data_IF_830913684039
#
_entry.id   IF_830913684039
#
_cell.length_a   1.000
_cell.length_b   1.000
_cell.length_c   1.000
_cell.angle_alpha   90.00
_cell.angle_beta   90.00
_cell.angle_gamma   90.00
#
_symmetry.space_group_name_H-M   'P 1'
#
loop_
_entity.id
_entity.type
_entity.pdbx_description
1 polymer ?
#
# COMPACT_ATOMS: atom_id res chain seq x y z
N UNK A 1 -6.56 30.43 32.55
CA UNK A 1 -5.74 30.76 33.38
C UNK A 1 -5.57 32.00 33.53
N UNK A 2 -6.23 32.95 33.62
CA UNK A 2 -6.12 34.29 34.36
C UNK A 2 -7.20 34.87 34.31
N UNK A 3 -7.68 34.38 35.74
CA UNK A 3 -9.17 34.34 36.01
C UNK A 3 -9.71 36.07 36.13
N UNK A 4 -8.39 36.61 36.84
CA UNK A 4 -8.79 38.35 36.60
C UNK A 4 -7.95 39.19 35.57
N UNK A 5 -8.94 39.90 34.83
CA UNK A 5 -8.19 40.41 33.98
C UNK A 5 -7.91 41.70 34.62
N UNK A 6 -6.74 42.35 34.38
CA UNK A 6 -6.23 43.52 34.71
C UNK A 6 -6.73 44.41 33.54
N UNK A 7 -7.30 45.52 34.08
CA UNK A 7 -7.71 46.41 32.90
C UNK A 7 -6.70 47.24 32.35
N UNK A 8 -6.77 46.73 30.62
CA UNK A 8 -5.87 47.47 29.88
C UNK A 8 -6.05 49.01 29.39
N UNK A 9 -4.79 50.04 30.10
CA UNK A 9 -4.88 51.32 30.14
C UNK A 9 -5.43 51.74 28.65
N UNK A 10 -6.30 52.82 28.43
CA UNK A 10 -7.26 53.46 27.32
C UNK A 10 -5.97 53.54 25.86
N UNK A 11 -5.01 54.21 26.56
CA UNK A 11 -3.72 54.73 25.68
C UNK A 11 -3.02 53.44 25.24
N UNK A 12 -3.25 52.48 26.40
CA UNK A 12 -2.51 51.31 25.43
C UNK A 12 -3.29 50.40 24.40
N UNK A 13 -4.43 50.33 24.23
CA UNK A 13 -5.92 49.18 23.91
C UNK A 13 -5.75 50.38 22.85
N UNK A 14 -5.87 51.31 22.27
CA UNK A 14 -5.81 52.21 21.35
C UNK A 14 -4.52 52.13 20.04
N UNK A 15 -3.49 51.68 20.77
CA UNK A 15 -2.25 51.22 19.82
C UNK A 15 -2.37 50.44 18.99
N UNK A 16 -1.17 50.45 17.70
CA UNK A 16 -2.15 49.94 16.18
C UNK A 16 -1.32 48.01 17.24
N UNK A 17 0.13 48.60 17.05
CA UNK A 17 0.53 47.25 17.55
C UNK A 17 -0.43 46.32 18.69
N UNK A 18 -0.70 46.64 19.52
CA UNK A 18 -1.25 46.18 20.67
C UNK A 18 -2.30 45.29 20.47
N UNK A 19 -2.94 45.95 19.56
CA UNK A 19 -4.49 45.50 18.60
C UNK A 19 -4.01 44.11 17.61
N UNK A 20 -3.00 44.61 17.20
CA UNK A 20 -2.33 43.72 16.02
C UNK A 20 -1.97 42.33 16.96
N UNK A 21 -0.62 42.86 17.86
CA UNK A 21 -0.22 41.31 18.43
C UNK A 21 -1.09 40.48 19.35
N UNK A 22 -2.29 41.26 20.30
CA UNK A 22 -3.19 40.53 21.00
C UNK A 22 -4.12 39.85 19.65
N UNK A 23 -4.26 40.58 18.74
CA UNK A 23 -5.48 39.81 18.10
C UNK A 23 -5.15 38.70 17.50
N UNK A 24 -3.40 38.60 16.74
CA UNK A 24 -2.99 37.12 16.22
C UNK A 24 -3.02 36.11 16.86
N UNK A 25 -2.27 36.84 18.83
CA UNK A 25 -2.57 35.64 19.73
C UNK A 25 -3.50 35.13 20.18
N UNK A 26 -4.78 35.51 20.40
CA UNK A 26 -6.08 35.04 20.39
C UNK A 26 -6.57 34.65 18.99
N UNK A 27 -6.69 34.60 18.21
CA UNK A 27 -6.82 33.99 16.72
C UNK A 27 -5.77 32.47 16.91
N UNK A 28 -4.67 32.58 17.13
CA UNK A 28 -3.60 31.18 17.55
C UNK A 28 -4.17 30.85 18.30
N UNK A 29 -4.68 30.72 19.74
CA UNK A 29 -4.96 30.13 20.88
C UNK A 29 -6.66 29.62 20.38
N UNK A 30 -7.29 30.00 19.84
CA UNK A 30 -8.61 29.46 19.06
C UNK A 30 -8.38 28.85 18.00
N UNK A 31 -7.17 28.76 17.27
CA UNK A 31 -7.06 27.84 16.18
C UNK A 31 -6.45 26.39 16.58
N UNK A 32 -5.42 26.61 18.11
CA UNK A 32 -4.95 25.53 18.26
C UNK A 32 -5.54 25.07 19.89
N UNK A 33 -6.79 25.68 19.91
CA UNK A 33 -7.52 24.83 20.88
C UNK A 33 -8.20 24.13 20.36
N UNK A 34 -9.05 24.90 19.11
CA UNK A 34 -10.01 23.87 18.49
C UNK A 34 -9.01 22.95 17.49
N UNK A 35 -7.46 22.73 16.73
CA UNK A 35 -7.38 21.93 16.35
C UNK A 35 -6.69 20.72 17.18
N UNK A 36 -6.34 21.54 18.31
CA UNK A 36 -6.06 20.30 19.37
C UNK A 36 -7.07 19.24 20.42
N UNK A 37 -8.11 20.44 20.19
CA UNK A 37 -9.81 19.07 20.28
C UNK A 37 -9.82 18.12 19.41
N UNK A 38 -10.15 19.00 17.91
CA UNK A 38 -10.60 17.85 17.04
C UNK A 38 -9.01 16.94 16.89
N UNK A 39 -8.03 17.03 16.68
CA UNK A 39 -7.22 15.87 16.40
C UNK A 39 -7.14 15.32 18.04
N UNK A 40 -7.31 15.58 19.61
CA UNK A 40 -7.51 14.57 20.64
C UNK A 40 -8.64 13.77 20.50
N UNK A 41 -9.74 14.64 19.66
CA UNK A 41 -10.79 13.36 19.55
C UNK A 41 -10.87 12.31 18.43
N UNK A 42 -10.35 12.70 17.20
CA UNK A 42 -9.75 12.21 15.82
C UNK A 42 -8.99 11.03 16.47
N UNK A 43 -8.01 11.23 17.49
CA UNK A 43 -6.80 10.54 17.22
C UNK A 43 -6.95 9.38 18.14
N UNK A 44 -7.73 9.68 19.30
CA UNK A 44 -8.07 8.79 20.50
C UNK A 44 -9.46 8.07 19.97
N UNK A 45 -9.87 8.08 18.97
CA UNK A 45 -11.56 7.85 18.80
C UNK A 45 -11.91 6.76 17.20
N UNK A 46 -10.17 7.33 16.26
CA UNK A 46 -10.37 6.99 15.16
C UNK A 46 -9.17 5.73 15.42
N UNK A 47 -9.82 4.57 14.47
CA UNK A 47 -9.04 3.58 14.38
C UNK A 47 -7.59 3.92 13.68
N UNK A 48 -6.14 3.42 14.52
CA UNK A 48 -5.41 3.79 13.88
C UNK A 48 -4.76 3.17 12.34
N UNK A 49 -4.33 4.01 11.37
CA UNK A 49 -4.45 3.73 10.11
C UNK A 49 -3.45 2.74 10.32
N UNK A 50 -4.22 1.08 9.56
CA UNK A 50 -3.58 0.29 9.03
C UNK A 50 -2.62 0.38 8.11
N UNK A 51 -1.63 0.02 8.29
CA UNK A 51 -0.27 -0.47 7.52
C UNK A 51 -0.74 -1.35 6.25
N UNK A 52 -0.73 -0.61 5.51
CA UNK A 52 -1.47 -1.71 4.19
C UNK A 52 -0.61 -2.47 2.92
N UNK A 53 -0.13 -3.45 2.61
CA UNK A 53 0.80 -3.82 2.07
C UNK A 53 0.71 -3.53 0.35
N UNK A 54 2.14 -2.59 0.06
CA UNK A 54 2.66 -1.85 -1.04
C UNK A 54 2.84 -2.85 -1.83
N UNK A 55 3.95 -3.76 -1.41
CA UNK A 55 4.94 -4.33 -2.41
C UNK A 55 4.26 -6.00 -2.40
N UNK A 56 4.69 -6.70 -3.03
CA UNK A 56 4.48 -8.27 -3.06
C UNK A 56 5.44 -8.75 -1.58
N UNK A 57 6.67 -8.03 -1.82
CA UNK A 57 7.59 -8.53 -0.37
C UNK A 57 6.97 -8.16 0.87
N UNK A 58 5.71 -7.42 1.02
CA UNK A 58 4.89 -7.06 2.27
C UNK A 58 4.07 -8.49 2.40
N UNK A 59 3.68 -9.01 1.14
CA UNK A 59 3.29 -10.13 1.20
C UNK A 59 3.72 -11.44 1.95
N UNK A 60 4.78 -11.68 2.30
CA UNK A 60 5.25 -12.61 2.25
C UNK A 60 5.18 -13.02 3.54
N UNK A 61 4.80 -14.35 4.17
CA UNK A 61 4.64 -14.79 5.65
C UNK A 61 5.88 -14.41 6.39
N UNK A 62 5.67 -13.99 7.52
CA UNK A 62 7.09 -13.51 8.62
C UNK A 62 7.11 -14.84 9.24
N UNK A 63 6.94 -15.71 9.38
CA UNK A 63 7.59 -17.18 9.43
C UNK A 63 8.32 -17.89 8.16
N UNK A 64 7.73 -17.60 7.03
CA UNK A 64 9.18 -17.63 5.96
C UNK A 64 10.26 -16.92 5.71
N UNK A 65 9.85 -15.73 6.19
CA UNK A 65 11.03 -14.66 6.07
C UNK A 65 12.54 -14.91 6.55
N UNK A 66 12.14 -15.80 7.91
CA UNK A 66 13.33 -16.09 9.06
C UNK A 66 13.26 -17.63 8.94
N UNK A 67 13.10 -18.52 7.66
CA UNK A 67 13.47 -19.91 7.50
C UNK A 67 13.78 -20.19 6.94
N UNK A 68 14.58 -21.37 7.20
CA UNK A 68 15.30 -22.55 5.99
C UNK A 68 14.41 -22.22 4.64
N UNK A 69 13.09 -22.43 4.54
CA UNK A 69 12.21 -22.24 3.33
C UNK A 69 12.49 -21.17 2.28
N UNK A 70 13.38 -19.55 3.01
CA UNK A 70 13.39 -18.40 2.29
C UNK A 70 14.79 -18.42 1.30
N UNK A 71 14.93 -18.33 0.25
CA UNK A 71 16.33 -18.25 -0.47
C UNK A 71 16.97 -17.44 0.10
N UNK A 72 16.31 -15.97 0.12
CA UNK A 72 17.06 -14.78 1.07
C UNK A 72 17.39 -14.97 2.11
N UNK A 73 16.90 -15.85 3.28
CA UNK A 73 16.92 -16.12 4.47
C UNK A 73 18.32 -17.30 5.10
N UNK A 74 18.24 -17.93 3.97
CA UNK A 74 19.19 -18.97 3.82
C UNK A 74 20.83 -18.60 3.19
N UNK A 75 20.59 -17.79 2.49
CA UNK A 75 21.86 -16.58 1.61
C UNK A 75 22.21 -15.65 3.01
N UNK A 76 21.72 -14.83 3.62
CA UNK A 76 22.08 -14.36 4.36
C UNK A 76 22.90 -14.47 5.75
N UNK A 77 22.55 -16.37 5.90
CA UNK A 77 23.30 -16.69 6.99
C UNK A 77 24.41 -17.57 6.78
N UNK A 78 24.90 -17.35 5.57
CA UNK A 78 26.01 -17.83 4.32
C UNK A 78 26.10 -18.84 4.23
N UNK A 79 25.25 -19.75 4.21
CA UNK A 79 24.77 -20.80 3.26
C UNK A 79 24.67 -21.04 1.61
N UNK A 80 24.82 -21.98 0.94
CA UNK A 80 24.91 -22.25 0.12
C UNK A 80 23.44 -22.53 -0.18
N UNK A 81 22.57 -22.09 -1.44
CA UNK A 81 20.93 -22.58 -2.12
C UNK A 81 21.00 -23.79 -2.23
N UNK A 82 21.60 -24.77 -1.97
CA UNK A 82 21.71 -26.13 -1.50
C UNK A 82 21.49 -26.82 -0.31
N UNK A 83 21.10 -25.65 0.95
CA UNK A 83 20.83 -25.81 2.02
C UNK A 83 19.32 -25.22 2.23
N UNK A 84 18.65 -24.86 0.92
CA UNK A 84 16.96 -24.38 0.71
C UNK A 84 16.13 -25.90 1.45
N UNK A 85 15.46 -25.45 2.27
CA UNK A 85 14.46 -26.50 2.51
C UNK A 85 13.45 -26.68 1.31
N UNK A 86 13.32 -27.29 0.42
CA UNK A 86 12.37 -27.73 -0.60
C UNK A 86 11.25 -28.51 -0.29
N UNK A 87 11.22 -28.93 0.79
CA UNK A 87 10.21 -30.22 1.21
C UNK A 87 8.97 -29.66 0.62
N UNK A 88 8.17 -29.10 1.63
CA UNK A 88 6.94 -28.22 1.78
C UNK A 88 6.74 -27.62 0.50
N UNK A 89 7.84 -26.89 -0.59
CA UNK A 89 7.14 -26.27 -1.90
C UNK A 89 6.99 -27.58 -2.84
N UNK A 90 8.19 -28.46 -3.24
CA UNK A 90 8.09 -29.93 -3.58
C UNK A 90 6.75 -31.06 -3.40
N UNK A 91 5.90 -30.95 -2.30
CA UNK A 91 5.37 -31.39 -1.55
C UNK A 91 3.55 -30.91 -2.46
N UNK A 92 3.94 -29.60 -1.98
CA UNK A 92 2.39 -28.14 -2.43
C UNK A 92 2.60 -28.46 -4.15
N UNK A 93 4.13 -28.64 -4.89
CA UNK A 93 3.79 -28.56 -6.06
C UNK A 93 3.30 -29.95 -6.46
N UNK A 94 3.65 -30.84 -5.93
CA UNK A 94 2.78 -32.15 -6.62
C UNK A 94 1.47 -31.97 -6.40
N UNK A 95 0.65 -31.71 -5.20
CA UNK A 95 -0.70 -31.30 -4.74
C UNK A 95 -1.36 -30.45 -6.10
N UNK A 96 -0.95 -29.38 -6.06
CA UNK A 96 -1.08 -28.79 -7.71
C UNK A 96 -1.43 -29.14 -9.09
N UNK A 97 -0.05 -29.86 -9.11
CA UNK A 97 -0.03 -31.10 -10.18
C UNK A 97 -1.27 -32.12 -10.41
N UNK A 98 -1.31 -32.70 -9.56
CA UNK A 98 -2.78 -33.88 -9.13
C UNK A 98 -3.73 -33.25 -9.17
N UNK A 99 -4.09 -32.00 -8.68
CA UNK A 99 -5.26 -31.20 -9.03
C UNK A 99 -5.67 -30.85 -10.67
N UNK A 100 -4.56 -30.29 -11.54
CA UNK A 100 -4.38 -29.76 -12.24
C UNK A 100 -4.95 -30.64 -13.62
N UNK A 101 -4.01 -31.93 -13.16
CA UNK A 101 -4.51 -33.50 -13.91
C UNK A 101 -5.74 -33.89 -13.42
N UNK A 102 -6.62 -34.15 -12.78
CA UNK A 102 -7.71 -34.08 -12.29
C UNK A 102 -6.94 -36.11 -11.86
N UNK A 103 -6.04 -35.82 -11.59
CA UNK A 103 -5.58 -37.14 -11.16
C UNK A 103 -6.00 -37.96 -9.31
N UNK A 104 -6.60 -37.04 -9.07
CA UNK A 104 -7.86 -36.94 -7.94
C UNK A 104 -9.21 -36.32 -7.78
N UNK A 105 -10.12 -36.94 -8.03
CA UNK A 105 -11.33 -36.37 -8.62
C UNK A 105 -11.65 -36.07 -7.20
N UNK A 106 -11.47 -36.49 -5.80
CA UNK A 106 -11.96 -36.20 -4.51
C UNK A 106 -11.06 -35.39 -4.13
N UNK A 107 -10.08 -35.09 -4.44
CA UNK A 107 -9.09 -34.08 -3.51
C UNK A 107 -9.73 -32.54 -3.04
N UNK A 108 -10.50 -32.36 -2.03
CA UNK A 108 -10.95 -31.37 -1.29
C UNK A 108 -9.44 -29.93 -1.76
N UNK A 109 -8.46 -30.82 -1.84
CA UNK A 109 -7.10 -30.11 -1.12
C UNK A 109 -5.70 -29.20 -1.83
N UNK A 110 -6.98 -28.29 -2.32
CA UNK A 110 -5.78 -27.06 -1.67
C UNK A 110 -6.17 -26.14 -0.76
N UNK A 111 -5.92 -27.08 0.62
CA UNK A 111 -6.05 -26.60 1.94
C UNK A 111 -4.38 -26.16 2.68
N UNK A 112 -4.74 -24.55 2.98
CA UNK A 112 -3.57 -23.93 3.36
C UNK A 112 -2.93 -24.94 4.89
N UNK A 113 -1.67 -26.22 4.61
CA UNK A 113 -1.19 -26.64 5.76
C UNK A 113 -1.20 -26.43 6.91
N UNK A 114 -2.20 -25.04 7.57
CA UNK A 114 -2.19 -24.76 8.64
C UNK A 114 -3.07 -22.83 8.90
N UNK A 115 -3.79 -22.95 9.35
CA UNK A 115 -4.44 -21.75 9.85
C UNK A 115 -2.85 -20.49 10.16
N UNK A 116 -2.43 -20.09 9.56
CA UNK A 116 -1.44 -19.16 10.13
C UNK A 116 -1.90 -17.43 9.58
N UNK A 117 -1.33 -16.51 10.55
CA UNK A 117 -2.13 -15.10 10.24
C UNK A 117 -1.13 -14.80 8.87
N UNK A 118 -0.62 -15.57 7.82
CA UNK A 118 -0.65 -15.19 6.53
C UNK A 118 -1.72 -14.37 5.68
N UNK A 119 -0.95 -13.60 4.16
CA UNK A 119 -1.86 -12.88 3.44
C UNK A 119 -2.66 -14.47 2.85
N UNK A 120 -4.04 -14.20 2.66
CA UNK A 120 -4.54 -14.89 1.34
C UNK A 120 -4.14 -14.48 -0.27
N UNK A 121 -3.74 -15.38 -1.08
CA UNK A 121 -3.61 -14.74 -2.62
C UNK A 121 -4.59 -15.38 -3.35
N UNK A 122 -5.75 -13.96 -3.42
CA UNK A 122 -6.79 -14.90 -4.56
C UNK A 122 -6.45 -13.90 -5.81
N UNK A 123 -6.79 -14.83 -6.99
CA UNK A 123 -7.71 -14.71 -8.46
C UNK A 123 -8.82 -14.97 -8.63
N UNK A 124 -9.07 -14.63 -9.64
CA UNK A 124 -9.88 -15.08 -10.78
C UNK A 124 -9.88 -16.63 -11.44
N UNK A 125 -10.58 -17.61 -11.60
CA UNK A 125 -10.41 -18.50 -12.43
C UNK A 125 -9.91 -18.44 -13.42
N UNK A 126 -9.00 -19.42 -14.06
CA UNK A 126 -9.00 -18.79 -15.66
C UNK A 126 -9.18 -20.81 -16.48
N UNK A 127 -9.11 -20.21 -17.47
CA UNK A 127 -9.27 -21.67 -18.21
C UNK A 127 -7.95 -21.80 -19.05
N UNK A 128 -6.72 -22.87 -18.37
CA UNK A 128 -5.48 -22.68 -19.51
C UNK A 128 -5.48 -24.25 -19.85
N UNK A 129 -5.21 -23.40 -21.26
CA UNK A 129 -5.27 -24.61 -22.35
C UNK A 129 -4.62 -25.66 -21.78
N UNK A 130 -4.72 -26.83 -22.19
CA UNK A 130 -4.36 -28.00 -21.70
C UNK A 130 -4.49 -28.37 -20.38
N UNK A 131 -5.33 -27.83 -19.27
CA UNK A 131 -5.57 -28.19 -18.08
C UNK A 131 -7.28 -28.14 -17.63
N UNK A 132 -6.97 -29.88 -17.10
CA UNK A 132 -8.42 -30.33 -16.93
C UNK A 132 -9.40 -29.66 -15.91
N UNK A 133 -8.66 -28.81 -15.31
CA UNK A 133 -9.33 -27.67 -14.54
C UNK A 133 -9.43 -26.47 -14.09
N UNK A 134 -9.95 -25.70 -14.02
CA UNK A 134 -9.87 -24.14 -13.56
C UNK A 134 -8.97 -23.43 -12.39
N UNK A 135 -7.88 -23.42 -12.37
CA UNK A 135 -7.26 -22.95 -11.41
C UNK A 135 -7.17 -21.23 -11.14
N UNK A 136 -6.98 -20.88 -9.86
CA UNK A 136 -6.71 -19.16 -9.88
C UNK A 136 -5.67 -18.55 -10.30
N UNK A 137 -5.71 -17.61 -11.59
CA UNK A 137 -4.79 -17.09 -12.29
C UNK A 137 -3.39 -17.30 -11.14
N UNK A 138 -3.25 -16.17 -10.91
CA UNK A 138 -1.67 -15.57 -9.54
C UNK A 138 -1.29 -17.16 -9.69
N UNK A 139 -2.25 -18.47 -8.69
CA UNK A 139 -1.55 -19.99 -8.90
C UNK A 139 -1.01 -20.50 -9.27
N UNK A 140 -1.41 -20.39 -11.13
CA UNK A 140 -0.75 -20.86 -12.24
C UNK A 140 0.20 -19.88 -12.42
N UNK A 141 0.42 -19.07 -12.39
CA UNK A 141 1.64 -18.10 -12.68
C UNK A 141 2.80 -18.85 -11.79
N UNK A 142 2.55 -18.69 -10.61
CA UNK A 142 3.34 -19.31 -9.79
C UNK A 142 3.68 -20.83 -9.51
N UNK A 143 2.78 -21.26 -10.28
CA UNK A 143 3.40 -22.69 -10.15
C UNK A 143 3.76 -23.25 -11.53
N UNK A 144 4.22 -22.52 -12.74
CA UNK A 144 4.86 -22.58 -14.25
C UNK A 144 6.67 -22.14 -13.78
N UNK A 145 6.42 -21.51 -12.54
CA UNK A 145 7.73 -20.59 -12.26
C UNK A 145 8.32 -21.92 -11.49
N UNK A 146 7.28 -22.29 -10.24
CA UNK A 146 8.40 -23.47 -9.70
C UNK A 146 8.30 -24.63 -10.55
N UNK A 147 7.67 -25.14 -11.44
CA UNK A 147 7.69 -25.98 -12.19
C UNK A 147 9.33 -25.95 -12.83
N UNK A 148 9.77 -24.62 -13.29
CA UNK A 148 10.84 -24.62 -14.02
C UNK A 148 11.99 -24.71 -13.01
N UNK A 149 11.89 -24.40 -11.82
CA UNK A 149 12.67 -24.76 -10.89
C UNK A 149 12.95 -25.74 -10.02
N UNK A 150 11.35 -27.03 -10.09
CA UNK A 150 11.65 -27.84 -8.89
C UNK A 150 12.05 -29.16 -9.76
N UNK A 151 11.75 -29.39 -10.97
CA UNK A 151 10.94 -30.39 -11.83
C UNK A 151 12.69 -30.89 -12.52
N UNK A 152 13.54 -31.84 -12.32
CA UNK A 152 14.58 -32.11 -12.86
C UNK A 152 14.60 -32.97 -14.31
N UNK A 153 13.16 -33.14 -14.24
CA UNK A 153 12.75 -33.68 -15.76
C UNK A 153 12.42 -32.54 -16.76
N UNK A 154 12.25 -31.70 -16.46
CA UNK A 154 12.04 -30.27 -17.65
C UNK A 154 13.37 -30.71 -18.71
N UNK A 155 13.19 -29.74 -19.60
CA UNK A 155 14.60 -30.04 -20.43
C UNK A 155 16.03 -28.71 -20.82
N UNK A 156 15.03 -28.26 -19.29
CA UNK A 156 16.29 -27.49 -18.46
C UNK A 156 16.78 -27.22 -17.08
N UNK A 157 16.33 -28.78 -16.60
CA UNK A 157 16.09 -29.16 -15.27
C UNK A 157 17.30 -29.63 -14.33
N UNK A 158 18.30 -29.68 -15.41
CA UNK A 158 19.35 -30.40 -14.76
C UNK A 158 20.67 -29.70 -14.56
N UNK A 159 20.74 -28.32 -14.80
CA UNK A 159 21.62 -26.94 -14.48
C UNK A 159 22.21 -25.98 -13.36
N UNK A 160 20.20 -25.40 -13.33
CA UNK A 160 20.27 -24.06 -12.94
C UNK A 160 19.41 -23.79 -11.54
N UNK A 161 19.29 -24.51 -10.33
CA UNK A 161 19.20 -23.77 -9.00
C UNK A 161 20.13 -22.71 -8.94
N UNK A 162 21.35 -22.91 -9.53
CA UNK A 162 22.14 -21.80 -8.49
C UNK A 162 21.87 -20.41 -9.72
N UNK A 163 21.40 -20.41 -11.03
CA UNK A 163 21.61 -19.56 -11.93
C UNK A 163 19.97 -18.89 -12.35
N UNK A 164 19.48 -19.57 -11.91
CA UNK A 164 18.13 -18.85 -12.23
C UNK A 164 17.36 -18.00 -10.41
N UNK A 165 18.06 -18.73 -9.41
CA UNK A 165 18.04 -18.00 -8.09
C UNK A 165 18.76 -16.47 -7.88
N UNK A 166 18.98 -16.18 -9.13
CA UNK A 166 20.15 -14.65 -9.20
C UNK A 166 19.27 -13.50 -8.94
N UNK A 167 17.73 -13.80 -9.52
CA UNK A 167 16.65 -12.57 -9.87
C UNK A 167 16.03 -12.39 -8.54
N UNK A 168 15.62 -11.55 -7.86
CA UNK A 168 14.92 -11.45 -6.42
C UNK A 168 13.90 -11.63 -6.44
N UNK A 169 13.18 -11.33 -8.44
CA UNK A 169 11.56 -11.72 -8.58
C UNK A 169 11.51 -13.22 -8.29
N UNK A 170 12.58 -14.15 -8.57
CA UNK A 170 12.42 -15.81 -8.46
C UNK A 170 12.41 -16.00 -6.55
N UNK A 171 12.89 -15.26 -5.93
CA UNK A 171 13.30 -15.48 -4.65
C UNK A 171 11.72 -15.07 -4.08
N UNK A 172 11.13 -13.89 -4.64
CA UNK A 172 9.70 -13.39 -4.18
C UNK A 172 8.93 -14.43 -4.73
N UNK A 173 8.68 -14.73 -5.65
CA UNK A 173 7.44 -15.78 -6.52
C UNK A 173 8.14 -17.60 -5.65
N UNK A 174 8.63 -17.70 -5.37
CA UNK A 174 9.52 -18.79 -4.63
C UNK A 174 8.84 -18.85 -3.36
N UNK A 175 8.90 -17.54 -2.59
CA UNK A 175 8.37 -17.47 -1.26
C UNK A 175 6.49 -17.57 -1.29
N UNK A 176 5.90 -16.60 -2.49
CA UNK A 176 4.60 -16.66 -2.26
C UNK A 176 3.99 -17.89 -2.79
N UNK A 177 4.08 -18.67 -3.63
CA UNK A 177 3.66 -20.16 -3.63
C UNK A 177 3.69 -20.81 -2.61
N UNK A 178 4.43 -20.89 -1.38
CA UNK A 178 4.76 -21.37 0.10
C UNK A 178 3.50 -21.75 0.57
N UNK A 179 2.96 -22.88 1.06
CA UNK A 179 1.33 -23.16 1.14
C UNK A 179 1.02 -22.38 3.09
N UNK A 180 2.18 -22.09 2.89
CA UNK A 180 1.66 -21.35 4.17
C UNK A 180 0.83 -19.98 3.57
N UNK A 181 1.13 -19.42 2.24
CA UNK A 181 -0.46 -18.87 1.96
C UNK A 181 -1.33 -19.82 1.33
N UNK A 182 -2.87 -18.83 1.55
CA UNK A 182 -3.67 -19.75 0.82
C UNK A 182 -3.76 -18.96 -0.29
N UNK A 183 -4.02 -19.74 -1.40
CA UNK A 183 -3.87 -19.63 -3.05
C UNK A 183 -5.61 -19.72 -3.37
N UNK A 184 -6.57 -19.59 -2.55
CA UNK A 184 -8.00 -20.38 -2.30
C UNK A 184 -8.95 -19.84 -1.20
N UNK A 185 -9.98 -19.67 -1.92
CA UNK A 185 -10.96 -19.26 -0.65
C UNK A 185 -11.43 -20.50 0.16
N UNK A 186 -11.59 -20.04 1.53
CA UNK A 186 -11.47 -21.27 2.64
C UNK A 186 -12.74 -21.82 2.18
N UNK A 187 -14.00 -21.74 1.78
CA UNK A 187 -14.98 -22.06 1.74
C UNK A 187 -15.51 -23.03 -0.22
N UNK A 188 -14.50 -22.88 -0.73
CA UNK A 188 -14.56 -23.56 -2.02
C UNK A 188 -14.74 -25.11 -1.71
N UNK A 189 -15.71 -25.78 -2.73
CA UNK A 189 -15.84 -26.79 -2.99
C UNK A 189 -15.24 -27.72 -4.14
N UNK A 190 -14.29 -27.63 -4.72
CA UNK A 190 -13.78 -28.11 -5.71
C UNK A 190 -14.32 -29.42 -6.39
N UNK A 191 -15.18 -29.99 -5.89
CA UNK A 191 -15.85 -31.10 -6.86
C UNK A 191 -17.20 -30.73 -7.59
N UNK A 192 -17.21 -29.31 -7.20
CA UNK A 192 -19.08 -29.21 -7.70
C UNK A 192 -18.52 -27.02 -8.43
N UNK A 193 -17.34 -26.53 -7.56
CA UNK A 193 -17.62 -24.97 -8.24
C UNK A 193 -17.24 -24.79 -9.75
N UNK A 194 -18.24 -23.51 -9.68
CA UNK A 194 -18.37 -22.79 -10.75
C UNK A 194 -17.10 -21.62 -10.72
N UNK A 195 -17.41 -20.81 -11.70
CA UNK A 195 -16.38 -19.85 -12.08
C UNK A 195 -16.61 -18.56 -11.03
N UNK A 196 -18.24 -18.36 -11.21
CA UNK A 196 -18.87 -17.18 -10.67
C UNK A 196 -19.31 -17.84 -9.04
N UNK A 197 -19.36 -18.44 -8.60
CA UNK A 197 -18.82 -19.34 -7.34
C UNK A 197 -17.73 -18.90 -6.41
N UNK A 198 -16.41 -19.39 -7.26
CA UNK A 198 -15.57 -19.20 -6.74
C UNK A 198 -15.25 -17.26 -6.61
N UNK A 199 -15.33 -16.88 -7.69
CA UNK A 199 -15.42 -15.78 -7.95
C UNK A 199 -16.25 -14.63 -6.39
N UNK A 200 -17.41 -15.05 -6.17
CA UNK A 200 -18.09 -14.70 -5.35
C UNK A 200 -17.65 -15.15 -3.60
N UNK A 201 -17.15 -16.21 -3.66
CA UNK A 201 -15.84 -16.43 -2.66
C UNK A 201 -15.05 -15.65 -2.14
N UNK A 202 -14.00 -15.06 -3.39
CA UNK A 202 -13.09 -14.25 -3.37
C UNK A 202 -13.72 -12.48 -2.93
N UNK A 203 -14.51 -12.30 -4.04
CA UNK A 203 -15.16 -10.85 -3.35
C UNK A 203 -15.64 -10.84 -2.05
N UNK A 204 -16.35 -11.99 -1.44
CA UNK A 204 -16.70 -11.64 0.24
C UNK A 204 -15.61 -11.65 1.11
N UNK A 205 -14.36 -12.62 0.75
CA UNK A 205 -13.01 -12.36 1.47
C UNK A 205 -12.47 -11.05 1.23
N UNK A 206 -12.11 -10.45 0.17
CA UNK A 206 -11.74 -9.27 -0.34
C UNK A 206 -12.43 -8.16 0.97
N UNK A 207 -14.16 -8.10 0.54
CA UNK A 207 -14.44 -7.07 1.52
C UNK A 207 -14.99 -7.41 2.75
N UNK A 208 -14.19 -8.35 3.37
CA UNK A 208 -14.42 -8.63 4.92
C UNK A 208 -13.38 -8.23 4.94
N UNK A 209 -12.37 -7.36 4.60
CA UNK A 209 -11.20 -6.87 4.92
C UNK A 209 -10.28 -7.49 5.96
N UNK A 210 -10.33 -8.56 6.16
CA UNK A 210 -8.97 -9.46 6.73
C UNK A 210 -7.94 -9.49 5.43
N UNK A 211 -6.80 -10.38 6.35
CA UNK A 211 -5.38 -11.02 5.49
C UNK A 211 -5.75 -11.43 3.83
N UNK A 212 -6.23 -11.03 3.16
CA UNK A 212 -6.68 -11.23 1.84
C UNK A 212 -6.42 -10.36 0.63
N UNK A 213 -6.08 -10.99 -0.62
CA UNK A 213 -5.02 -9.68 -1.71
C UNK A 213 -5.73 -10.29 -2.62
N UNK A 214 -6.44 -9.74 -3.83
CA UNK A 214 -6.27 -10.57 -4.79
C UNK A 214 -5.29 -9.73 -5.81
N UNK A 215 -4.58 -10.70 -6.45
CA UNK A 215 -3.62 -10.53 -7.18
C UNK A 215 -3.98 -11.24 -8.30
N UNK A 216 -3.54 -10.55 -9.78
CA UNK A 216 -3.69 -11.06 -11.13
C UNK A 216 -3.27 -10.33 -12.21
N UNK A 217 -3.70 -10.33 -13.24
CA UNK A 217 -3.28 -9.16 -14.30
C UNK A 217 -3.57 -7.42 -13.90
N UNK A 218 -2.65 -6.39 -14.28
CA UNK A 218 -2.84 -5.41 -13.73
C UNK A 218 -3.72 -4.50 -14.37
N UNK A 219 -4.64 -5.41 -15.36
CA UNK A 219 -6.35 -4.94 -16.18
C UNK A 219 -7.29 -5.89 -15.46
N UNK A 220 -6.86 -7.03 -14.65
CA UNK A 220 -7.72 -7.81 -14.17
C UNK A 220 -7.74 -6.96 -12.51
N UNK A 221 -7.01 -6.87 -11.84
CA UNK A 221 -7.16 -5.97 -10.81
C UNK A 221 -7.57 -4.23 -10.87
N UNK A 222 -6.93 -3.92 -12.11
CA UNK A 222 -7.49 -2.86 -12.04
C UNK A 222 -9.37 -2.81 -12.26
N UNK A 223 -9.91 -3.84 -13.03
CA UNK A 223 -11.46 -3.81 -13.24
C UNK A 223 -12.28 -4.32 -11.61
N UNK A 224 -11.60 -5.59 -10.91
CA UNK A 224 -11.40 -5.40 -9.80
C UNK A 224 -11.63 -4.24 -8.67
N UNK A 225 -10.92 -3.50 -8.92
CA UNK A 225 -10.73 -2.40 -8.19
C UNK A 225 -12.04 -1.69 -8.70
N UNK A 226 -12.17 -0.66 -9.71
CA UNK A 226 -13.39 0.27 -10.09
C UNK A 226 -14.71 -0.74 -9.84
N UNK A 227 -14.79 -1.58 -9.83
CA UNK A 227 -15.99 -2.76 -9.42
C UNK A 227 -16.18 -2.61 -8.04
N UNK A 228 -15.40 -2.69 -7.02
CA UNK A 228 -15.20 -2.78 -5.43
C UNK A 228 -15.53 -1.66 -5.34
N UNK A 229 -14.90 -0.55 -5.83
CA UNK A 229 -15.35 1.18 -5.29
C UNK A 229 -16.32 1.50 -5.26
N UNK A 230 -17.11 0.95 -6.77
CA UNK A 230 -18.19 1.58 -7.24
C UNK A 230 -19.52 0.72 -5.64
N UNK A 231 -19.22 -0.55 -5.83
CA UNK A 231 -20.45 -1.26 -4.90
C UNK A 231 -20.00 -1.34 -3.40
N UNK A 232 -18.76 -0.56 -2.79
CA UNK A 232 -18.48 -0.54 -1.49
C UNK A 232 -17.51 0.37 -1.15
N UNK A 233 -18.44 1.60 -1.49
CA UNK A 233 -17.97 2.82 -1.48
C UNK A 233 -17.26 3.31 0.22
N UNK A 234 -17.70 2.09 1.10
CA UNK A 234 -16.95 2.72 2.67
C UNK A 234 -16.17 1.57 3.03
N UNK A 235 -15.24 0.81 2.14
CA UNK A 235 -14.22 0.11 2.17
C UNK A 235 -13.26 0.75 1.46
N UNK A 236 -12.60 1.02 1.71
CA UNK A 236 -10.84 1.76 1.02
C UNK A 236 -9.98 0.25 1.10
N UNK A 237 -10.01 -0.04 -0.75
CA UNK A 237 -9.57 -0.54 -1.61
C UNK A 237 -8.24 -0.03 -1.77
N UNK A 238 -6.79 -0.40 -1.80
CA UNK A 238 -6.05 0.04 -2.16
C UNK A 238 -4.89 -1.01 -3.21
N UNK A 239 -4.38 -0.50 -4.08
CA UNK A 239 -3.69 -0.99 -5.43
C UNK A 239 -2.29 -1.08 -4.72
N UNK A 240 -1.53 -2.35 -4.66
CA UNK A 240 0.42 -2.62 -4.86
C UNK A 240 0.68 -2.55 -6.24
N UNK A 241 1.92 -2.73 -5.89
CA UNK A 241 2.93 -2.28 -7.30
C UNK A 241 2.71 -3.59 -7.72
N UNK A 242 3.24 -3.71 -9.13
CA UNK A 242 3.32 -4.84 -10.06
C UNK A 242 4.43 -5.30 -9.78
N UNK A 243 4.53 -6.90 -9.97
CA UNK A 243 5.55 -7.47 -9.64
C UNK A 243 6.43 -7.18 -10.78
N UNK A 244 6.10 -7.95 -12.11
CA UNK A 244 6.84 -7.72 -13.34
C UNK A 244 6.27 -7.30 -14.19
N UNK A 245 6.53 -6.67 -15.33
CA UNK A 245 5.57 -6.57 -16.43
C UNK A 245 6.22 -7.40 -17.91
N UNK A 246 5.08 -8.34 -17.65
CA UNK A 246 5.47 -9.13 -19.14
C UNK A 246 5.74 -8.35 -20.54
N UNK A 247 6.39 -8.37 -21.41
CA UNK A 247 5.73 -7.24 -22.75
C UNK A 247 5.22 -8.46 -23.72
N UNK A 248 3.73 -8.52 -24.27
CA UNK A 248 3.84 -9.14 -24.90
C UNK A 248 4.22 -8.83 -26.25
N UNK A 249 4.54 -10.01 -27.26
CA UNK A 249 4.94 -9.80 -28.31
C UNK A 249 3.57 -10.24 -29.40
N UNK A 250 3.52 -9.83 -30.45
CA UNK A 250 2.92 -10.65 -32.11
C UNK A 250 3.87 -10.78 -32.91
N UNK A 251 3.99 -12.26 -33.31
CA UNK A 251 5.52 -12.22 -34.35
C UNK A 251 4.30 -12.63 -35.53
N UNK A 252 4.83 -12.09 -36.88
CA UNK A 252 4.23 -12.07 -37.43
C UNK A 252 5.05 -12.76 -38.44
N UNK A 253 4.82 -13.99 -39.46
CA UNK A 253 5.49 -14.68 -40.38
C UNK A 253 5.39 -14.32 -41.37
N UNK A 254 6.24 -13.92 -42.77
CA UNK A 254 6.28 -13.86 -43.68
C UNK A 254 6.39 -11.97 -43.91
N UNK A 255 6.98 -11.43 -43.27
CA UNK A 255 6.95 -9.64 -43.00
C UNK A 255 7.39 -9.49 -44.56
N UNK A 256 7.13 -8.29 -45.28
CA UNK A 256 7.55 -7.88 -46.10
C UNK A 256 6.25 -8.26 -47.46
N UNK A 257 5.42 -9.66 -47.59
CA UNK A 257 4.45 -10.02 -48.26
C UNK A 257 3.25 -9.75 -48.17
N UNK A 258 3.13 -10.01 -46.73
CA UNK A 258 2.12 -9.70 -46.33
C UNK A 258 1.94 -7.92 -45.69
N UNK A 259 0.76 -7.31 -46.03
CA UNK A 259 0.19 -5.75 -45.32
C UNK A 259 0.01 -6.18 -43.86
N UNK A 260 -0.38 -7.11 -43.11
CA UNK A 260 -0.88 -7.57 -42.11
C UNK A 260 -0.07 -6.68 -40.89
N UNK A 261 1.13 -7.40 -41.03
CA UNK A 261 2.19 -6.53 -39.77
C UNK A 261 1.91 -4.70 -39.98
N UNK A 262 1.94 -4.12 -41.26
CA UNK A 262 1.86 -2.91 -40.96
C UNK A 262 0.46 -2.70 -41.08
N UNK A 263 -0.86 -3.50 -41.24
CA UNK A 263 -2.55 -2.69 -40.25
C UNK A 263 -2.27 -2.84 -39.19
N UNK A 264 -1.75 -3.73 -38.52
CA UNK A 264 -1.75 -4.20 -36.75
C UNK A 264 -0.72 -2.67 -36.31
N UNK A 265 -0.05 -2.49 -36.82
CA UNK A 265 0.62 -1.37 -36.40
C UNK A 265 -0.54 -0.24 -36.65
N UNK A 266 -0.77 0.00 -37.74
CA UNK A 266 -1.27 1.29 -37.44
C UNK A 266 -2.93 0.86 -36.62
N UNK A 267 -2.98 -0.04 -36.43
CA UNK A 267 -4.32 0.06 -35.27
C UNK A 267 -3.72 -0.25 -33.81
N UNK A 268 -2.73 -0.33 -33.42
CA UNK A 268 -1.87 0.20 -32.43
C UNK A 268 -1.65 1.34 -32.01
N UNK A 269 -0.75 1.97 -32.94
CA UNK A 269 -0.71 4.25 -33.62
C UNK A 269 -1.95 4.40 -33.18
N UNK A 270 -3.32 3.97 -33.86
CA UNK A 270 -4.44 4.79 -33.66
C UNK A 270 -4.93 4.31 -32.21
N UNK A 271 -4.71 3.52 -31.79
CA UNK A 271 -5.29 3.28 -29.98
C UNK A 271 -6.72 3.01 -30.63
N UNK A 272 -7.29 2.08 -31.81
CA UNK A 272 -8.06 0.96 -31.81
C UNK A 272 -8.06 0.53 -30.82
N UNK A 273 -6.76 -0.66 -31.17
CA UNK A 273 -6.26 -1.70 -29.87
C UNK A 273 -6.87 -1.90 -28.73
N UNK A 274 -6.29 -0.49 -28.29
CA UNK A 274 -6.25 -0.11 -26.57
C UNK A 274 -7.67 -0.04 -26.39
N UNK A 275 -8.84 0.44 -27.17
CA UNK A 275 -10.14 0.92 -26.83
C UNK A 275 -10.75 -0.49 -27.43
N UNK A 276 -10.37 -1.92 -28.24
CA UNK A 276 -11.09 -2.62 -28.20
C UNK A 276 -11.04 -3.34 -27.12
N UNK A 277 -9.64 -3.54 -26.45
CA UNK A 277 -9.52 -4.24 -25.24
C UNK A 277 -9.77 -3.43 -24.03
N UNK A 278 -10.18 -2.30 -23.73
CA UNK A 278 -11.36 -1.59 -22.84
C UNK A 278 -12.39 -2.05 -22.73
N UNK A 279 -12.78 -2.11 -24.01
CA UNK A 279 -14.50 -2.70 -24.30
C UNK A 279 -14.83 -3.96 -23.72
N UNK A 280 -13.79 -5.22 -23.80
CA UNK A 280 -13.80 -6.09 -24.20
C UNK A 280 -13.69 -6.99 -22.51
N UNK A 281 -12.69 -5.88 -21.93
CA UNK A 281 -12.74 -5.81 -20.44
C UNK A 281 -14.17 -5.11 -19.19
N UNK A 282 -14.79 -4.44 -19.97
CA UNK A 282 -15.47 -3.52 -19.46
C UNK A 282 -16.87 -4.68 -19.79
N UNK A 283 -17.06 -5.09 -20.83
CA UNK A 283 -18.01 -6.24 -20.99
C UNK A 283 -18.04 -7.33 -20.01
N UNK A 284 -16.69 -7.76 -19.59
CA UNK A 284 -16.50 -9.25 -18.44
C UNK A 284 -17.42 -8.43 -17.54
N UNK A 285 -17.35 -7.42 -17.29
CA UNK A 285 -18.33 -6.73 -15.39
C UNK A 285 -19.29 -6.59 -15.86
N UNK A 286 -20.10 -6.33 -17.23
CA UNK A 286 -21.67 -5.89 -17.69
C UNK A 286 -22.33 -6.95 -17.10
N UNK A 287 -23.50 -6.96 -16.11
CA UNK A 287 -24.44 -7.44 -14.84
C UNK A 287 -23.91 -8.49 -13.99
N UNK A 288 -22.58 -7.87 -13.24
CA UNK A 288 -22.28 -8.37 -12.44
C UNK A 288 -22.63 -7.75 -11.34
N UNK A 289 -23.36 -8.45 -10.38
CA UNK A 289 -24.10 -8.32 -9.20
C UNK A 289 -23.34 -8.21 -7.86
N UNK A 290 -22.95 -7.19 -7.04
CA UNK A 290 -22.46 -7.52 -6.02
C UNK A 290 -22.36 -8.36 -4.66
N UNK A 291 -21.70 -8.80 -3.65
CA UNK A 291 -22.73 -10.12 -3.05
C UNK A 291 -23.10 -9.45 -1.76
N UNK A 292 -22.80 -8.03 -1.36
CA UNK A 292 -23.60 -7.37 -0.12
C UNK A 292 -24.61 -6.50 -0.35
N UNK A 293 -25.31 -6.57 -0.34
CA UNK A 293 -26.56 -5.04 -1.07
C UNK A 293 -26.02 -4.34 -0.01
N UNK A 294 -25.90 -2.58 -0.32
CA UNK A 294 -25.67 -1.56 0.37
C UNK A 294 -26.33 -1.34 1.80
N UNK A 295 -27.28 -1.60 2.06
CA UNK A 295 -28.15 -1.73 3.50
C UNK A 295 -27.19 -2.47 4.84
N UNK A 296 -26.52 -3.27 4.70
CA UNK A 296 -26.16 -4.02 6.06
C UNK A 296 -24.80 -3.23 6.64
N UNK A 297 -24.10 -2.11 5.95
CA UNK A 297 -23.04 -1.92 6.88
C UNK A 297 -23.65 -1.05 7.77
N UNK A 298 -22.82 -1.43 9.39
CA UNK A 298 -23.06 -0.60 10.50
C UNK A 298 -22.21 0.73 10.12
N UNK A 299 -22.55 2.06 10.65
CA UNK A 299 -21.90 3.27 11.20
C UNK A 299 -20.40 3.28 11.57
N UNK A 300 -19.29 2.68 10.68
CA UNK A 300 -18.10 2.51 11.36
C UNK A 300 -18.25 4.47 11.01
N UNK A 301 -17.46 4.91 11.51
CA UNK A 301 -16.68 6.62 10.96
C UNK A 301 -15.25 6.26 10.37
N UNK A 302 -14.96 7.22 9.29
CA UNK A 302 -14.08 7.34 8.52
C UNK A 302 -12.50 7.93 9.24
N UNK A 303 -11.39 7.17 9.16
CA UNK A 303 -10.17 7.88 9.49
C UNK A 303 -9.97 9.26 9.04
N UNK A 304 -10.01 10.13 9.59
CA UNK A 304 -9.40 11.62 8.69
C UNK A 304 -8.36 11.43 8.82
N UNK A 305 -7.46 11.86 7.27
CA UNK A 305 -6.31 11.83 6.99
C UNK A 305 -5.61 13.56 7.55
N UNK A 306 -5.06 13.29 8.70
CA UNK A 306 -4.41 14.97 9.23
C UNK A 306 -3.31 15.62 8.92
N UNK A 307 -2.72 14.75 7.72
CA UNK A 307 -1.40 15.29 6.65
C UNK A 307 -1.63 16.50 5.77
N UNK A 308 -2.84 16.69 5.22
CA UNK A 308 -3.08 17.89 4.37
C UNK A 308 -3.85 19.18 4.82
N UNK A 309 -4.88 19.41 5.62
CA UNK A 309 -5.25 20.62 6.02
C UNK A 309 -4.83 21.17 7.24
N UNK A 310 -4.53 20.25 8.41
CA UNK A 310 -3.68 21.21 9.95
C UNK A 310 -1.88 21.71 9.24
N UNK A 311 -1.47 20.96 7.91
CA UNK A 311 -0.09 21.46 8.23
C UNK A 311 -0.42 22.84 7.48
N UNK A 312 -1.32 23.21 6.36
CA UNK A 312 -1.76 24.36 5.71
C UNK A 312 -2.51 25.63 6.98
N UNK A 313 -3.14 25.09 8.37
CA UNK A 313 -3.52 25.88 9.26
C UNK A 313 -2.10 26.15 10.11
N UNK A 314 -0.92 24.86 10.50
CA UNK A 314 0.13 25.86 11.34
C UNK A 314 0.88 26.62 10.35
N UNK A 315 0.58 26.39 8.78
CA UNK A 315 1.61 27.31 8.23
C UNK A 315 0.94 28.99 8.31
N UNK A 316 -0.28 28.98 7.68
CA UNK A 316 -1.35 30.29 8.33
C UNK A 316 -1.10 31.01 9.57
N UNK A 317 -0.78 30.09 10.80
CA UNK A 317 -0.77 30.39 11.83
C UNK A 317 0.87 30.95 11.92
N UNK A 318 2.15 30.45 11.83
CA UNK A 318 3.21 30.63 11.56
C UNK A 318 3.64 32.16 10.85
N UNK A 319 2.72 32.01 9.72
CA UNK A 319 3.33 33.85 8.66
C UNK A 319 2.26 34.32 10.07
N UNK A 320 1.26 34.40 10.57
CA UNK A 320 0.45 35.41 11.32
C UNK A 320 1.18 36.22 12.06
N UNK A 321 1.65 35.04 12.84
CA UNK A 321 2.86 35.13 14.01
C UNK A 321 3.97 36.23 13.75
N UNK A 322 4.36 35.43 12.07
CA UNK A 322 5.89 35.62 12.00
C UNK A 322 5.80 37.54 11.71
N UNK A 323 4.95 37.93 10.64
CA UNK A 323 4.09 39.07 10.40
C UNK A 323 4.14 40.02 11.63
N UNK A 324 3.19 39.46 12.69
CA UNK A 324 2.92 40.08 13.86
C UNK A 324 4.27 40.90 14.59
N UNK A 325 5.51 39.92 14.84
CA UNK A 325 6.59 39.54 15.38
C UNK A 325 7.24 40.89 14.67
N UNK A 326 7.62 40.97 13.06
CA UNK A 326 7.96 41.90 12.83
C UNK A 326 7.61 43.50 12.65
N UNK A 327 5.77 43.43 12.71
CA UNK A 327 5.37 45.09 13.22
C UNK A 327 6.05 45.42 14.47
N UNK A 328 6.11 44.34 15.69
CA UNK A 328 6.59 44.70 16.76
C UNK A 328 8.12 45.07 16.83
N UNK A 329 8.93 44.43 16.15
CA UNK A 329 10.12 45.10 16.11
C UNK A 329 10.63 46.27 15.55
N UNK A 330 9.35 46.58 14.44
CA UNK A 330 9.96 48.12 13.85
C UNK A 330 9.19 48.52 14.63
N UNK A 331 8.20 49.09 15.31
CA UNK A 331 7.39 50.06 16.07
C UNK A 331 8.06 49.98 17.37
N UNK A 332 8.92 49.11 17.99
CA UNK A 332 9.74 49.23 19.17
C UNK A 332 11.16 49.32 18.95
N UNK A 333 11.30 49.27 17.65
CA UNK A 333 12.99 49.86 17.44
C UNK A 333 13.77 50.87 18.33
N UNK A 334 13.29 51.77 18.55
CA UNK A 334 13.55 53.01 19.19
C UNK A 334 13.64 53.17 20.12
N UNK A 335 12.88 52.46 21.83
CA UNK A 335 12.81 51.73 22.84
C UNK A 335 13.85 50.51 23.02
N UNK A 336 13.86 49.51 21.79
CA UNK A 336 15.09 48.53 22.20
C UNK A 336 16.51 48.71 21.93
N UNK A 337 16.71 50.15 21.04
CA UNK A 337 17.88 50.63 20.88
C UNK A 337 18.38 50.97 22.03
N UNK A 338 17.44 51.71 22.81
CA UNK A 338 17.53 52.27 23.90
C UNK A 338 17.65 51.46 25.08
N UNK A 339 16.84 50.82 24.91
CA UNK A 339 17.46 48.97 26.45
C UNK A 339 18.73 48.52 26.23
N UNK A 340 19.24 47.97 24.61
CA UNK A 340 20.06 47.34 24.16
C UNK A 340 21.38 48.26 24.65
N UNK A 341 21.65 49.79 24.18
CA UNK A 341 22.74 50.65 24.85
C UNK A 341 22.47 51.01 26.61
N UNK A 342 21.10 50.35 27.01
CA UNK A 342 21.37 50.26 28.82
C UNK A 342 22.18 49.30 29.04
N UNK A 343 21.42 48.13 28.49
CA UNK A 343 22.07 46.77 28.69
C UNK A 343 23.87 46.84 28.38
N UNK A 344 24.74 47.38 27.37
CA UNK A 344 25.72 47.16 27.22
C UNK A 344 26.42 48.07 28.18
N UNK A 345 25.70 49.54 28.90
CA UNK A 345 26.28 50.09 29.84
C UNK A 345 26.64 49.37 31.47
N UNK A 346 25.34 48.68 31.35
CA UNK A 346 25.45 47.78 32.57
C UNK A 346 26.22 47.10 32.50
N UNK A 347 26.76 45.95 31.50
CA UNK A 347 27.40 44.86 31.59
C UNK A 347 29.06 45.81 31.30
N UNK A 348 29.24 46.91 30.64
CA UNK A 348 30.39 47.56 30.75
C UNK A 348 30.80 47.99 32.26
N UNK A 349 29.50 48.38 33.06
CA UNK A 349 30.02 49.07 34.23
C UNK A 349 30.30 47.30 35.15
N UNK A 350 29.16 46.42 35.07
CA UNK A 350 29.54 45.03 35.66
C UNK A 350 31.08 44.47 34.98
N UNK A 351 31.91 44.93 34.30
CA UNK A 351 32.91 44.61 33.69
C UNK A 351 33.97 45.29 34.86
N UNK A 352 33.75 46.62 34.19
CA UNK A 352 34.70 47.34 34.86
C UNK A 352 35.02 47.15 36.63
N UNK A 353 34.04 47.19 37.49
CA UNK A 353 33.78 47.01 38.59
C UNK A 353 34.01 45.43 38.96
N UNK A 354 34.39 44.73 38.32
CA UNK A 354 35.00 43.24 38.09
C UNK A 354 36.67 43.75 38.48
N UNK A 355 37.44 44.26 37.65
CA UNK A 355 38.08 44.63 37.63
C UNK A 355 38.78 45.45 38.07
N UNK A 356 38.29 46.32 39.12
CA UNK A 356 38.74 47.01 40.06
C UNK A 356 38.98 46.47 41.03
N UNK A 357 38.43 45.07 41.74
CA UNK A 357 38.20 43.97 42.74
C UNK A 357 39.18 42.91 42.68
N UNK A 358 40.21 43.16 41.82
CA UNK A 358 41.20 42.26 41.29
C UNK A 358 43.08 42.80 41.72
N UNK A 359 42.89 43.99 41.79
CA UNK A 359 44.34 44.16 42.19
C UNK A 359 43.81 44.59 44.14
#
# INVERSE_FOLDING_TARGET
MFEEGFPVPPCVAKKTFFRTVLGAWFLMSVILTNCYNGIMTSELNAPLQGRHPITFNDLVCSKIKQSKQNPDYVLSIGRNISALDTYVHKAYHKQIRQFMWNLQPNSSLLHPITSFDCFKLLSNLVNVAFDQRQIPEFLDLLYDIHTSLLDPGAPNGRQTLSEHFISPVFDLMFNLLNPMHAHTPASVNYSTYTVETVRKLVENEIVSCGKAVFAGTSESVHLELVFLQKNYPRTHFYKGDLIFALPFKLLFTNEGISKVPTYFKFMLESGIYRRLEMEQWNNAYVGRKAIVQRNNYPHGAMPVSMTGSLLTAFILCGCSVSLATIFLAVECRLKLLMYFKGWIVLIYFKIKHRICYKK
#
